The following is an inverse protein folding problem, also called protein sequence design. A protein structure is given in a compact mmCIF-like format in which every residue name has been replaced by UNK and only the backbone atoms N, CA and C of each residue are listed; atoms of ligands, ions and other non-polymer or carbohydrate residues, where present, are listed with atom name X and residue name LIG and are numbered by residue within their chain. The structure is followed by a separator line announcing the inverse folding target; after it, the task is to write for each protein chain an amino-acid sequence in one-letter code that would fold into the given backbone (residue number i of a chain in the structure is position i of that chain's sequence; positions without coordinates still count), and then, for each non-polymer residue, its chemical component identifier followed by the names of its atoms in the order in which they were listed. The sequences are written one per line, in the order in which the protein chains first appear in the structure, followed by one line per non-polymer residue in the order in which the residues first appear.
data_IF_027699485356
#
_entry.id   IF_027699485356
#
_cell.length_a   1.000
_cell.length_b   1.000
_cell.length_c   1.000
_cell.angle_alpha   90.00
_cell.angle_beta   90.00
_cell.angle_gamma   90.00
#
_symmetry.space_group_name_H-M   'P 1'
#
loop_
_entity.id
_entity.type
_entity.pdbx_description
1 polymer ?
#
# COMPACT_ATOMS: atom_id res chain seq x y z
N UNK A 1 12.41 -14.62 -14.80
CA UNK A 1 11.67 -13.92 -14.47
C UNK A 1 11.43 -14.52 -12.77
N UNK A 2 12.17 -13.82 -11.82
CA UNK A 2 12.04 -13.94 -10.40
C UNK A 2 10.48 -13.18 -10.21
N UNK A 3 9.07 -14.15 -9.51
CA UNK A 3 8.38 -13.80 -9.39
C UNK A 3 8.27 -12.82 -7.77
N UNK A 4 8.79 -11.98 -8.23
CA UNK A 4 8.66 -11.09 -6.93
C UNK A 4 7.18 -10.61 -6.47
N UNK A 5 6.80 -11.15 -5.39
CA UNK A 5 5.19 -11.03 -4.30
C UNK A 5 5.21 -9.66 -4.18
N UNK A 6 3.99 -8.93 -3.90
CA UNK A 6 3.50 -7.98 -3.16
C UNK A 6 2.36 -8.38 -2.80
N UNK A 7 1.95 -8.27 -1.01
CA UNK A 7 1.20 -8.94 -0.47
C UNK A 7 0.46 -7.97 0.25
N UNK A 8 -0.91 -8.36 0.66
CA UNK A 8 -1.65 -7.73 1.72
C UNK A 8 -1.35 -8.16 3.05
N UNK A 9 -1.30 -6.67 3.87
CA UNK A 9 -0.59 -6.81 5.33
C UNK A 9 -1.47 -8.46 6.33
N UNK A 10 -2.83 -8.07 5.72
CA UNK A 10 -3.49 -9.08 6.74
C UNK A 10 -5.13 -9.60 5.90
N UNK A 11 -5.07 -10.68 6.56
CA UNK A 11 -6.54 -11.05 5.29
C UNK A 11 -7.52 -10.63 5.41
N UNK A 12 -7.90 -9.41 6.64
CA UNK A 12 -8.83 -8.61 6.64
C UNK A 12 -9.06 -7.40 5.16
N UNK A 13 -8.05 -6.91 5.10
CA UNK A 13 -7.34 -6.21 3.87
C UNK A 13 -7.45 -7.07 2.44
N UNK A 14 -7.53 -8.32 2.58
CA UNK A 14 -6.90 -8.88 1.70
C UNK A 14 -8.43 -9.09 0.88
N UNK A 15 -9.45 -9.65 2.09
CA UNK A 15 -10.97 -9.87 1.16
C UNK A 15 -11.38 -8.67 1.21
N UNK A 16 -11.03 -7.63 1.56
CA UNK A 16 -11.98 -6.03 1.51
C UNK A 16 -11.62 -5.81 -0.09
N UNK A 17 -9.83 -6.11 -0.65
CA UNK A 17 -9.74 -5.99 -1.77
C UNK A 17 -10.83 -6.70 -2.90
N UNK A 18 -11.21 -7.92 -1.97
CA UNK A 18 -11.69 -8.87 -3.33
C UNK A 18 -13.29 -8.55 -3.49
N UNK A 19 -13.42 -8.44 -2.23
CA UNK A 19 -15.11 -8.18 -2.35
C UNK A 19 -15.37 -6.49 -3.15
N UNK A 20 -14.34 -5.62 -3.51
CA UNK A 20 -14.74 -4.83 -4.49
C UNK A 20 -14.98 -5.12 -5.68
N UNK A 21 -16.06 -4.73 -6.31
CA UNK A 21 -16.95 -5.48 -7.38
C UNK A 21 -15.01 -5.47 -9.21
N UNK A 22 -15.67 -6.35 -9.85
CA UNK A 22 -14.45 -6.34 -10.96
C UNK A 22 -14.76 -4.74 -11.85
N UNK A 23 -16.03 -4.52 -11.75
CA UNK A 23 -16.27 -3.40 -12.39
C UNK A 23 -16.05 -2.13 -11.85
N UNK A 24 -15.56 -2.17 -10.53
CA UNK A 24 -15.66 -1.11 -9.88
C UNK A 24 -13.97 -0.05 -10.28
N UNK A 25 -13.89 1.21 -10.59
CA UNK A 25 -12.37 1.69 -10.63
C UNK A 25 -11.50 1.71 -9.78
N UNK A 26 -11.63 1.84 -8.58
CA UNK A 26 -11.04 1.56 -7.17
C UNK A 26 -10.57 0.23 -7.57
N UNK A 27 -11.14 -0.74 -7.78
CA UNK A 27 -10.40 -1.96 -7.87
C UNK A 27 -9.78 -2.66 -8.89
N UNK A 28 -9.48 -1.50 -10.37
CA UNK A 28 -8.80 -1.60 -11.41
C UNK A 28 -7.75 -0.96 -11.34
N UNK A 29 -7.95 0.00 -10.88
CA UNK A 29 -6.77 1.35 -9.71
C UNK A 29 -5.46 0.37 -9.12
N UNK A 30 -6.50 -0.66 -7.89
CA UNK A 30 -6.05 -1.02 -6.89
C UNK A 30 -4.69 -2.10 -7.79
N UNK A 31 -4.90 -3.44 -8.51
CA UNK A 31 -4.71 -4.03 -9.48
C UNK A 31 -3.83 -3.40 -10.35
N UNK A 32 -3.89 -2.55 -10.81
CA UNK A 32 -2.69 -1.83 -11.62
C UNK A 32 -1.92 -1.18 -10.36
N UNK A 33 -1.77 -1.19 -9.66
CA UNK A 33 -0.93 -0.33 -8.43
C UNK A 33 -0.31 -1.44 -7.90
N UNK A 34 -0.74 -2.52 -7.50
CA UNK A 34 0.23 -4.08 -7.31
C UNK A 34 0.92 -4.44 -8.33
N UNK A 35 0.37 -4.29 -9.40
CA UNK A 35 1.28 -4.86 -10.55
C UNK A 35 2.76 -3.87 -10.90
N UNK A 36 2.48 -2.58 -10.82
CA UNK A 36 3.39 -1.29 -10.94
C UNK A 36 4.40 -1.50 -9.06
N UNK A 37 3.94 -1.85 -8.60
CA UNK A 37 5.08 -1.80 -7.22
C UNK A 37 5.53 -3.30 -7.32
N UNK A 38 5.17 -4.24 -7.93
CA UNK A 38 5.53 -5.40 -7.81
C UNK A 38 6.47 -5.36 -9.10
N UNK A 39 7.01 -4.40 -9.95
CA UNK A 39 7.50 -4.05 -11.38
C UNK A 39 8.79 -3.07 -10.18
N UNK A 40 8.36 -2.07 -9.44
CA UNK A 40 9.25 -1.05 -9.27
C UNK A 40 8.55 -1.07 -8.07
N UNK A 41 9.19 -1.17 -6.56
CA UNK A 41 9.00 -0.99 -5.65
C UNK A 41 9.01 0.77 -4.93
N UNK A 42 9.90 1.22 -5.58
CA UNK A 42 9.89 2.43 -5.64
C UNK A 42 9.33 3.81 -6.86
N UNK A 43 8.28 2.94 -6.94
CA UNK A 43 7.26 3.89 -7.93
C UNK A 43 6.33 5.01 -7.09
N UNK A 44 6.03 4.67 -5.84
CA UNK A 44 5.36 5.70 -4.82
C UNK A 44 6.50 6.86 -4.32
N UNK A 45 5.58 7.35 -3.48
CA UNK A 45 6.62 8.66 -3.07
C UNK A 45 6.56 8.17 -1.50
N UNK A 46 8.05 8.11 -1.11
CA UNK A 46 8.46 7.69 0.27
C UNK A 46 8.26 8.58 1.33
N UNK A 47 7.58 8.59 2.55
CA UNK A 47 7.12 9.39 3.38
C UNK A 47 8.27 9.36 3.80
N UNK A 48 8.60 10.51 4.74
CA UNK A 48 10.01 10.69 5.90
C UNK A 48 9.52 10.25 7.03
N UNK A 49 10.57 9.61 7.90
CA UNK A 49 10.16 8.72 8.64
C UNK A 49 9.71 9.34 9.97
N UNK A 50 10.45 10.39 10.30
CA UNK A 50 9.60 11.78 11.12
C UNK A 50 7.88 11.74 10.74
N UNK A 51 7.25 11.87 9.71
CA UNK A 51 6.10 11.94 9.24
C UNK A 51 4.97 11.01 8.92
N UNK A 52 5.74 10.05 9.64
CA UNK A 52 4.64 8.13 9.38
C UNK A 52 3.99 8.45 10.43
N UNK A 53 3.05 8.12 10.91
CA UNK A 53 2.13 8.15 11.76
C UNK A 53 2.35 7.04 12.72
N UNK A 54 2.40 7.90 14.06
CA UNK A 54 2.82 6.50 15.26
C UNK A 54 1.60 5.37 15.29
N UNK A 55 0.28 5.43 15.03
CA UNK A 55 -0.44 4.54 14.64
C UNK A 55 -0.09 3.36 13.87
N UNK A 56 0.51 3.70 12.41
CA UNK A 56 0.67 2.83 11.14
C UNK A 56 2.14 2.38 11.81
N UNK A 57 3.05 2.85 12.48
CA UNK A 57 4.46 2.12 13.29
C UNK A 57 3.88 1.10 13.84
N UNK A 58 2.56 1.51 15.21
CA UNK A 58 2.86 0.49 16.40
C UNK A 58 2.21 -1.02 15.19
N UNK A 59 1.13 -0.27 14.33
CA UNK A 59 0.01 -1.45 14.05
C UNK A 59 1.55 -2.62 13.21
N UNK A 60 1.84 -1.73 12.01
CA UNK A 60 2.37 -2.70 11.19
C UNK A 60 3.48 -2.95 11.70
N UNK A 61 4.43 -2.30 12.85
CA UNK A 61 5.95 -2.58 12.93
C UNK A 61 6.74 -1.94 11.83
N UNK A 62 6.47 -0.94 11.43
CA UNK A 62 7.02 -0.79 9.85
C UNK A 62 8.25 0.66 10.48
N UNK A 63 9.30 0.87 9.54
CA UNK A 63 10.06 1.58 9.65
C UNK A 63 10.43 2.93 8.14
N UNK A 64 9.68 2.55 7.20
CA UNK A 64 9.40 3.00 6.32
C UNK A 64 7.94 2.84 5.60
N UNK A 65 7.28 4.20 5.00
CA UNK A 65 6.06 4.11 4.49
C UNK A 65 5.95 5.10 2.86
N UNK A 66 5.30 4.24 2.59
CA UNK A 66 5.16 4.65 0.83
C UNK A 66 3.79 4.70 0.28
N UNK A 67 3.70 5.86 -0.41
CA UNK A 67 2.35 6.29 -0.97
C UNK A 67 2.75 5.91 -2.49
N UNK A 68 1.27 5.43 -3.17
CA UNK A 68 0.62 5.41 -4.47
C UNK A 68 -0.76 6.30 -4.60
N UNK A 69 -0.58 7.02 -5.69
CA UNK A 69 -1.79 7.40 -5.70
C UNK A 69 -2.69 6.77 -6.99
N UNK A 70 -3.71 7.04 -6.51
CA UNK A 70 -4.84 6.22 -7.29
C UNK A 70 -5.45 7.42 -7.57
N UNK A 71 -6.41 7.21 -8.66
CA UNK A 71 -7.75 7.72 -9.31
C UNK A 71 -8.24 8.06 -8.40
N UNK A 72 -9.28 9.37 -8.45
CA UNK A 72 -9.96 10.20 -7.65
C UNK A 72 -9.31 10.42 -6.16
N UNK A 73 -8.36 10.81 -6.08
CA UNK A 73 -7.16 10.98 -5.06
C UNK A 73 -7.82 10.24 -3.37
N UNK A 74 -7.81 8.92 -4.47
CA UNK A 74 -7.74 7.79 -3.43
C UNK A 74 -5.82 7.26 -3.45
N UNK A 75 -5.66 7.00 -2.35
CA UNK A 75 -4.29 6.64 -1.71
C UNK A 75 -3.61 4.98 -1.28
N UNK A 76 -3.39 4.61 -1.95
CA UNK A 76 -2.44 3.17 -1.61
C UNK A 76 -1.54 3.26 -0.42
N UNK A 77 -1.71 2.69 0.54
CA UNK A 77 -0.23 2.96 1.81
C UNK A 77 0.63 1.60 1.65
N UNK A 78 1.44 1.12 1.34
CA UNK A 78 2.99 0.22 1.46
C UNK A 78 3.59 0.40 2.02
N UNK A 79 4.55 -0.48 2.68
CA UNK A 79 5.98 -0.67 3.12
C UNK A 79 7.09 -1.89 1.89
N UNK A 80 8.31 -1.13 2.07
CA UNK A 80 8.88 -2.29 1.28
C UNK A 80 9.37 -2.93 2.03
N UNK A 81 9.51 -4.71 2.08
CA UNK A 81 10.14 -5.18 2.34
C UNK A 81 11.89 -5.66 2.35
N UNK A 82 12.22 -6.04 3.60
CA UNK A 82 13.79 -6.15 3.26
C UNK A 82 14.27 -7.19 3.01
N UNK A 83 13.91 -8.76 3.26
CA UNK A 83 13.81 -9.92 2.84
C UNK A 83 13.61 -10.23 1.68
N UNK A 84 14.80 -11.07 0.62
CA UNK A 84 14.69 -11.39 -0.62
C UNK A 84 14.47 -12.96 -0.68
N UNK A 85 14.42 -13.51 0.83
CA UNK A 85 14.33 -14.78 1.20
C UNK A 85 12.91 -15.09 0.94
N UNK A 86 12.09 -14.42 1.62
CA UNK A 86 10.86 -14.86 0.92
C UNK A 86 10.08 -14.68 -0.49
N UNK A 87 10.89 -13.41 -1.31
CA UNK A 87 10.27 -13.30 -2.36
C UNK A 87 9.27 -11.89 -2.38
N UNK A 88 9.02 -12.00 -1.06
CA UNK A 88 8.17 -10.55 -1.10
C UNK A 88 8.79 -8.85 -0.86
N UNK A 89 8.59 -8.38 -1.47
CA UNK A 89 9.05 -7.49 -2.16
C UNK A 89 8.27 -5.99 -1.73
N UNK A 90 7.30 -6.27 -1.18
CA UNK A 90 6.11 -4.74 -0.70
C UNK A 90 5.14 -5.61 0.14
N UNK A 91 4.56 -4.90 1.52
CA UNK A 91 3.19 -5.70 2.09
C UNK A 91 2.43 -4.30 1.51
N UNK A 92 0.97 -4.17 1.42
CA UNK A 92 0.13 -3.11 1.26
C UNK A 92 -0.51 -3.18 2.88
N UNK A 93 -0.38 -2.16 3.24
CA UNK A 93 -0.84 -1.73 4.76
C UNK A 93 -2.30 -1.44 4.51
N UNK A 94 -2.85 -0.69 3.67
CA UNK A 94 -3.75 0.05 3.51
C UNK A 94 -4.47 0.43 2.49
N UNK A 95 -5.51 1.16 1.48
CA UNK A 95 -5.86 2.00 0.88
C UNK A 95 -7.14 2.79 1.24
N UNK A 96 -6.79 4.24 1.08
CA UNK A 96 -8.02 5.21 2.04
C UNK A 96 -8.52 6.51 1.28
N UNK A 97 -9.35 7.31 1.50
CA UNK A 97 -9.81 8.17 0.30
C UNK A 97 -9.13 8.94 0.47
N UNK A 98 -9.06 10.52 -0.23
CA UNK A 98 -8.66 11.68 0.22
C UNK A 98 -8.92 12.44 1.54
N UNK A 99 -9.84 12.45 2.00
CA UNK A 99 -10.59 12.56 3.70
C UNK A 99 -9.64 11.75 4.82
N UNK A 100 -9.83 10.62 4.81
CA UNK A 100 -9.03 9.48 5.44
C UNK A 100 -7.55 9.45 5.63
N UNK A 101 -7.28 9.99 4.54
CA UNK A 101 -5.60 10.25 4.50
C UNK A 101 -5.09 11.80 5.10
N UNK A 102 -6.31 12.60 5.13
CA UNK A 102 -5.69 14.18 5.80
C UNK A 102 -5.84 13.57 7.07
N UNK A 103 -7.10 12.82 7.61
CA UNK A 103 -6.66 12.53 8.64
C UNK A 103 -6.02 11.71 9.18
N UNK A 104 -5.20 10.84 8.95
CA UNK A 104 -4.26 10.12 8.88
C UNK A 104 -2.93 10.89 9.27
N UNK A 105 -2.48 11.75 8.46
CA UNK A 105 -1.60 12.75 8.36
C UNK A 105 -1.96 13.62 8.99
N UNK A 106 -2.95 14.22 9.66
CA UNK A 106 -3.07 15.32 10.76
C UNK A 106 -2.66 16.60 9.65
N UNK A 107 -3.01 16.87 8.39
CA UNK A 107 -2.91 17.69 7.35
C UNK A 107 -3.79 18.43 7.71
#
# INVERSE_FOLDING_TARGET
MKSEKVVFFDEDLEKAFENLSEADPLKKALKKAVKDIGTNVFCGRNVKKKLIPKEFIQKYSINNLWIYNLPSAWRLLYAITPSEEAKIIAAILDWMSHKDYERLFRF
#
